data_IF_921821101367
#
_entry.id   IF_921821101367
#
_cell.length_a   1.000
_cell.length_b   1.000
_cell.length_c   1.000
_cell.angle_alpha   90.00
_cell.angle_beta   90.00
_cell.angle_gamma   90.00
#
_symmetry.space_group_name_H-M   'P 1'
#
loop_
_entity.id
_entity.type
_entity.pdbx_description
1 polymer ?
#
# COMPACT_ATOMS: atom_id res chain seq x y z
N UNK A 1 -14.62 14.04 -2.34
CA UNK A 1 -14.36 13.08 -1.77
C UNK A 1 -13.75 12.13 -2.47
N UNK A 2 -12.51 11.83 -2.03
CA UNK A 2 -11.83 10.79 -3.10
C UNK A 2 -12.37 9.18 -3.73
N UNK A 3 -13.14 8.97 -2.83
CA UNK A 3 -14.04 7.52 -2.71
C UNK A 3 -14.86 7.74 -4.85
N UNK A 4 -15.48 9.04 -5.02
CA UNK A 4 -15.87 9.34 -6.33
C UNK A 4 -15.26 9.13 -7.48
N UNK A 5 -13.99 8.80 -7.30
CA UNK A 5 -12.62 8.39 -8.29
C UNK A 5 -13.00 7.22 -8.38
N UNK A 6 -13.33 6.25 -7.49
CA UNK A 6 -13.73 4.94 -7.85
C UNK A 6 -14.85 4.29 -7.76
N UNK A 7 -15.68 5.14 -8.65
CA UNK A 7 -17.25 4.91 -8.58
C UNK A 7 -17.62 4.63 -7.75
N UNK A 8 -17.32 5.27 -6.35
CA UNK A 8 -18.24 5.29 -5.30
C UNK A 8 -18.12 3.64 -4.24
N UNK A 9 -17.41 2.81 -5.09
CA UNK A 9 -17.03 1.41 -4.35
C UNK A 9 -15.36 1.00 -4.37
N UNK A 10 -15.10 0.64 -3.19
CA UNK A 10 -13.65 -0.03 -3.38
C UNK A 10 -13.39 -1.59 -3.48
N UNK A 11 -13.13 -2.34 -4.74
CA UNK A 11 -12.61 -3.84 -4.63
C UNK A 11 -11.98 -4.19 -3.65
N UNK A 12 -12.88 -6.10 -3.26
CA UNK A 12 -11.80 -6.62 -1.94
C UNK A 12 -10.95 -7.01 -2.41
N UNK A 13 -10.65 -7.01 -3.88
CA UNK A 13 -9.28 -7.40 -4.32
C UNK A 13 -7.86 -6.29 -4.06
N UNK A 14 -8.13 -5.12 -3.43
CA UNK A 14 -7.27 -4.25 -3.30
C UNK A 14 -6.92 -3.67 -1.74
N UNK A 15 -5.40 -3.73 -1.54
CA UNK A 15 -5.03 -3.39 -0.76
C UNK A 15 -5.44 -3.16 0.93
N UNK A 16 -6.40 -2.36 0.78
CA UNK A 16 -7.19 -1.78 1.86
C UNK A 16 -8.16 -2.81 2.63
N UNK A 17 -8.71 -3.75 1.81
CA UNK A 17 -9.72 -5.03 1.81
C UNK A 17 -9.02 -5.71 2.64
N UNK A 18 -7.70 -6.51 2.26
CA UNK A 18 -6.93 -7.18 2.36
C UNK A 18 -6.01 -7.44 3.56
N UNK A 19 -6.02 -5.90 4.06
CA UNK A 19 -4.96 -5.55 5.13
C UNK A 19 -5.83 -5.50 6.24
N UNK A 20 -7.12 -5.08 6.04
CA UNK A 20 -7.98 -5.49 7.33
C UNK A 20 -8.87 -6.45 7.49
N UNK A 21 -8.44 -7.50 6.09
CA UNK A 21 -9.15 -9.28 6.42
C UNK A 21 -7.97 -9.75 7.67
N UNK A 22 -6.75 -9.35 7.10
CA UNK A 22 -5.65 -9.96 7.73
C UNK A 22 -5.49 -9.31 9.67
N UNK A 23 -5.76 -7.64 9.37
CA UNK A 23 -6.37 -7.38 10.95
C UNK A 23 -7.03 -8.31 11.52
N UNK A 24 -8.04 -8.77 10.80
CA UNK A 24 -9.23 -9.01 11.86
C UNK A 24 -9.20 -10.58 11.82
N UNK A 25 -8.89 -11.03 10.94
CA UNK A 25 -8.66 -13.17 10.87
C UNK A 25 -7.10 -13.44 11.87
N UNK A 26 -6.10 -12.62 11.44
CA UNK A 26 -4.50 -12.92 12.17
C UNK A 26 -4.26 -11.86 12.42
N UNK A 27 -4.69 -11.28 13.64
CA UNK A 27 -4.09 -10.05 14.41
C UNK A 27 -2.46 -10.32 14.79
N UNK A 28 -2.16 -11.16 14.78
CA UNK A 28 -0.45 -11.80 15.23
C UNK A 28 0.47 -10.98 13.83
N UNK A 29 -0.38 -11.72 12.32
CA UNK A 29 0.20 -11.72 11.09
C UNK A 29 0.71 -10.24 11.47
N UNK A 30 -0.78 -9.81 11.19
CA UNK A 30 -1.06 -8.06 11.16
C UNK A 30 -0.15 -7.02 11.92
N UNK A 31 0.24 -7.33 13.07
CA UNK A 31 1.22 -6.95 13.94
C UNK A 31 2.49 -7.18 13.66
N UNK A 32 3.38 -8.13 13.06
CA UNK A 32 4.48 -8.46 12.34
C UNK A 32 4.45 -8.17 11.13
N UNK A 33 3.38 -7.29 10.66
CA UNK A 33 3.93 -7.19 9.39
C UNK A 33 4.36 -5.29 9.04
N UNK A 34 5.63 -5.41 8.83
CA UNK A 34 6.27 -4.19 8.77
C UNK A 34 5.94 -3.20 7.33
N UNK A 35 5.98 -4.20 6.75
CA UNK A 35 5.54 -3.57 5.01
C UNK A 35 4.75 -4.11 4.74
N UNK A 36 3.69 -3.73 3.97
CA UNK A 36 2.32 -3.90 3.32
C UNK A 36 2.93 -3.09 1.66
N UNK A 37 3.03 -4.17 0.94
CA UNK A 37 3.96 -4.21 -0.19
C UNK A 37 3.35 -4.57 -1.49
N UNK A 38 3.36 -4.45 -2.65
CA UNK A 38 2.49 -5.12 -3.55
C UNK A 38 3.48 -5.87 -4.51
N UNK A 39 3.38 -6.83 -4.70
CA UNK A 39 4.17 -7.80 -5.62
C UNK A 39 5.39 -7.09 -6.81
N UNK A 40 4.70 -6.38 -7.36
CA UNK A 40 5.56 -5.85 -8.53
C UNK A 40 6.32 -4.85 -8.11
N UNK A 41 5.89 -4.19 -6.63
CA UNK A 41 7.16 -2.94 -5.91
C UNK A 41 8.31 -4.39 -5.36
N UNK A 42 7.76 -5.40 -4.80
CA UNK A 42 8.51 -6.19 -3.95
C UNK A 42 9.74 -7.08 -4.81
N UNK A 43 8.99 -7.17 -6.00
CA UNK A 43 10.03 -8.02 -6.66
C UNK A 43 11.38 -6.94 -7.41
N UNK A 44 10.90 -6.13 -7.70
CA UNK A 44 11.75 -4.89 -7.96
C UNK A 44 12.53 -4.36 -7.26
N UNK A 45 12.23 -4.30 -5.91
CA UNK A 45 13.48 -4.12 -4.27
C UNK A 45 14.15 -5.19 -4.52
N UNK A 46 13.91 -6.43 -4.70
CA UNK A 46 14.92 -7.66 -4.89
C UNK A 46 15.88 -7.54 -5.86
N UNK A 47 15.42 -7.27 -6.93
CA UNK A 47 16.53 -7.39 -8.16
C UNK A 47 16.92 -5.66 -7.86
N UNK A 48 16.93 -4.84 -7.56
CA UNK A 48 17.81 -3.67 -7.42
C UNK A 48 18.10 -3.74 -5.83
N UNK A 49 18.04 -4.37 -4.68
CA UNK A 49 18.39 -4.09 -3.10
C UNK A 49 18.07 -2.51 -2.55
N UNK A 50 17.24 -1.87 -3.29
CA UNK A 50 16.49 -0.70 -2.80
C UNK A 50 14.76 -0.71 -3.05
N UNK A 51 13.71 -0.52 -1.68
CA UNK A 51 12.76 -0.56 -1.74
C UNK A 51 12.18 0.69 -3.02
N UNK A 52 11.19 0.66 -3.77
CA UNK A 52 10.81 1.29 -4.33
C UNK A 52 9.23 1.14 -4.94
N UNK A 53 8.37 2.27 -4.99
CA UNK A 53 6.68 2.07 -4.49
C UNK A 53 6.36 2.90 -5.99
N UNK A 54 5.36 2.32 -6.95
CA UNK A 54 5.45 3.35 -8.09
C UNK A 54 3.90 3.33 -8.01
N UNK A 55 3.66 4.62 -8.20
CA UNK A 55 1.95 5.63 -8.79
C UNK A 55 1.19 4.64 -9.10
N UNK A 56 1.09 3.46 -10.31
CA UNK A 56 0.11 2.67 -10.35
C UNK A 56 -1.02 2.15 -9.36
N UNK A 57 0.06 1.16 -9.06
CA UNK A 57 -0.79 0.68 -7.75
C UNK A 57 -1.13 1.43 -6.53
N UNK A 58 -0.27 2.22 -5.80
CA UNK A 58 -0.38 3.33 -4.95
C UNK A 58 -2.04 4.34 -5.21
N UNK A 59 -2.10 4.33 -6.88
CA UNK A 59 -3.53 5.20 -7.18
C UNK A 59 -4.23 4.11 -6.71
N UNK A 60 -4.11 2.89 -8.09
CA UNK A 60 -5.29 2.13 -8.28
C UNK A 60 -5.98 1.12 -7.48
N UNK A 61 -5.02 0.74 -6.49
CA UNK A 61 -5.15 -0.13 -5.51
C UNK A 61 -5.18 0.21 -4.19
N UNK A 62 -4.59 1.34 -3.71
CA UNK A 62 -3.67 2.05 -2.45
C UNK A 62 -4.60 3.14 -2.36
N UNK A 63 -5.59 3.44 -2.91
CA UNK A 63 -6.82 4.85 -2.62
C UNK A 63 -5.41 6.19 -2.84
N UNK A 64 -4.48 6.27 -3.05
CA UNK A 64 -3.48 7.58 -2.96
C UNK A 64 -4.40 8.74 -3.84
N UNK A 65 -4.60 9.47 -3.55
CA UNK A 65 -5.31 10.59 -4.54
C UNK A 65 -4.99 11.79 -3.91
N UNK A 66 -4.05 13.05 -4.70
CA UNK A 66 -3.32 13.68 -4.22
C UNK A 66 -2.85 14.24 -3.44
N UNK A 67 -1.77 13.15 -3.20
CA UNK A 67 -0.92 13.53 -2.24
C UNK A 67 -0.94 12.40 -1.03
N UNK A 68 -2.25 12.21 -0.87
CA UNK A 68 -2.50 11.66 0.33
C UNK A 68 -3.56 10.16 0.33
N UNK A 69 -3.61 9.40 1.60
CA UNK A 69 -4.43 8.20 1.76
C UNK A 69 -5.46 8.31 2.40
N UNK A 70 -6.60 7.77 2.72
CA UNK A 70 -8.08 8.05 3.70
C UNK A 70 -7.21 8.06 4.78
N UNK A 71 -7.80 9.01 5.27
CA UNK A 71 -7.70 9.55 6.95
C UNK A 71 -7.82 8.41 7.52
N UNK A 72 -7.10 8.83 8.65
CA UNK A 72 -6.72 7.80 10.07
C UNK A 72 -8.62 7.75 10.89
N UNK A 73 -9.17 9.06 10.63
CA UNK A 73 -10.67 9.01 11.39
C UNK A 73 -11.26 8.26 9.96
N UNK A 74 -11.34 8.22 9.11
CA UNK A 74 -11.99 7.40 7.99
C UNK A 74 -11.75 5.43 8.34
N UNK A 75 -10.51 5.26 8.66
CA UNK A 75 -9.81 4.44 8.94
C UNK A 75 -10.32 3.48 10.40
N UNK A 76 -10.01 4.48 11.35
CA UNK A 76 -10.43 3.93 12.37
C UNK A 76 -11.76 3.55 12.66
N UNK A 77 -12.65 4.43 11.77
CA UNK A 77 -14.56 3.97 11.63
C UNK A 77 -14.50 2.49 11.00
N UNK A 78 -13.28 1.89 10.20
CA UNK A 78 -13.62 0.75 9.98
C UNK A 78 -13.11 -0.22 10.82
N UNK A 79 -11.88 -0.08 11.92
CA UNK A 79 -11.20 -0.69 12.73
C UNK A 79 -10.58 0.10 13.16
N UNK A 80 -10.30 0.16 14.69
CA UNK A 80 -9.42 0.76 15.51
C UNK A 80 -7.99 0.83 15.47
N UNK A 81 -7.82 -0.57 15.40
CA UNK A 81 -6.12 -0.89 15.16
C UNK A 81 -6.18 -0.78 13.25
N UNK A 82 -6.29 -0.36 12.67
CA UNK A 82 -6.28 0.12 11.44
C UNK A 82 -6.21 1.79 11.23
N UNK A 83 -6.58 2.34 11.84
CA UNK A 83 -6.36 4.10 11.63
C UNK A 83 -4.77 4.15 11.44
N UNK A 84 -3.85 3.66 11.55
CA UNK A 84 -2.59 4.05 11.16
C UNK A 84 -1.85 3.22 10.01
N UNK A 85 -2.60 2.51 9.19
CA UNK A 85 -2.41 1.12 8.26
C UNK A 85 -1.55 1.88 7.31
N UNK A 86 -2.01 3.20 6.83
CA UNK A 86 -0.68 3.31 5.70
C UNK A 86 0.25 4.16 6.43
N UNK A 87 0.18 5.15 7.08
CA UNK A 87 1.62 5.61 7.83
C UNK A 87 2.87 4.64 8.24
N UNK A 88 1.61 3.42 8.98
CA UNK A 88 3.23 2.46 9.45
C UNK A 88 3.71 1.49 8.22
N UNK A 89 2.87 1.30 7.49
CA UNK A 89 2.95 0.13 6.40
C UNK A 89 2.99 0.36 4.92
N UNK A 90 2.47 1.15 4.22
CA UNK A 90 2.24 1.46 3.18
C UNK A 90 2.97 2.95 2.39
N UNK A 91 2.96 3.48 3.44
CA UNK A 91 3.85 5.36 3.02
C UNK A 91 5.65 5.12 2.76
N UNK A 92 5.82 5.73 1.24
CA UNK A 92 7.05 5.20 0.99
C UNK A 92 6.96 6.53 -0.42
N UNK A 93 8.26 7.05 -0.84
CA UNK A 93 8.17 7.74 -2.02
C UNK A 93 7.91 6.65 -2.86
N UNK A 94 6.80 7.45 -3.85
CA UNK A 94 6.68 6.94 -5.18
C UNK A 94 7.28 7.53 -6.42
N UNK A 95 7.31 6.39 -7.03
CA UNK A 95 8.36 6.45 -8.29
C UNK A 95 6.76 6.56 -9.35
N UNK A 96 6.78 8.11 -10.47
CA UNK A 96 6.66 7.73 -11.35
C UNK A 96 7.00 6.64 -12.70
N UNK A 97 5.93 5.92 -12.84
CA UNK A 97 5.67 5.09 -14.30
C UNK A 97 7.21 5.33 -15.18
N UNK A 98 7.59 4.51 -15.55
CA UNK A 98 8.76 4.90 -16.24
C UNK A 98 10.31 5.27 -15.71
N UNK A 99 10.16 5.52 -14.27
CA UNK A 99 11.08 6.07 -13.66
C UNK A 99 12.64 5.11 -13.23
N UNK A 100 13.74 5.35 -12.74
CA UNK A 100 14.60 4.31 -12.82
C UNK A 100 14.47 3.77 -11.43
N UNK A 101 13.78 2.70 -10.89
CA UNK A 101 14.00 2.25 -9.50
C UNK A 101 15.29 2.05 -8.86
N UNK A 102 15.90 1.54 -10.23
CA UNK A 102 17.19 1.43 -10.02
C UNK A 102 18.50 0.56 -10.47
N UNK A 103 19.03 -0.47 -10.11
CA UNK A 103 19.99 -0.90 -11.44
C UNK A 103 19.93 -2.50 -10.75
N UNK A 104 20.10 -3.30 -11.33
CA UNK A 104 19.80 -4.70 -11.03
C UNK A 104 21.41 -4.95 -10.35
N UNK A 105 21.19 -5.95 -9.36
CA UNK A 105 22.49 -6.35 -7.72
C UNK A 105 23.35 -7.28 -8.89
N UNK A 106 24.39 -7.93 -8.34
CA UNK A 106 25.04 -9.15 -8.78
C UNK A 106 24.56 -10.27 -7.96
N UNK A 107 23.74 -10.15 -7.47
CA UNK A 107 22.90 -11.23 -6.42
C UNK A 107 21.63 -11.81 -7.46
N UNK A 108 21.13 -10.89 -8.31
CA UNK A 108 20.31 -11.20 -8.54
C UNK A 108 19.78 -12.13 -10.39
#
# INVERSE_FOLDING_TARGET
PWIRRYGGRISAEWQYAKALQVLEEDPQVYAACARWIEAADWIVWQLTGSESRNSCTAGYKGIHQDGAYPSPAYLAGLHPDFADFPATRLEHPLLPLGSRAGTVTAEA
#
